data_IF_874506912251
#
_entry.id   IF_874506912251
#
_cell.length_a   1.000
_cell.length_b   1.000
_cell.length_c   1.000
_cell.angle_alpha   90.00
_cell.angle_beta   90.00
_cell.angle_gamma   90.00
#
_symmetry.space_group_name_H-M   'P 1'
#
loop_
_entity.id
_entity.type
_entity.pdbx_description
1 polymer ?
#
# COMPACT_ATOMS: atom_id res chain seq x y z
N UNK A 1 6.62 16.46 10.71
CA UNK A 1 5.99 16.48 11.35
C UNK A 1 4.21 16.54 11.51
N UNK A 2 4.26 16.86 10.36
CA UNK A 2 2.78 17.78 9.88
C UNK A 2 2.26 16.17 9.30
N UNK A 3 2.78 15.36 8.45
CA UNK A 3 2.07 14.11 7.82
C UNK A 3 1.50 13.21 9.07
N UNK A 4 2.03 12.89 10.05
CA UNK A 4 0.94 11.71 10.76
C UNK A 4 -0.35 12.91 11.58
N UNK A 5 0.04 14.24 11.68
CA UNK A 5 -1.22 15.22 12.39
C UNK A 5 -2.07 14.81 11.07
N UNK A 6 -1.99 15.75 9.64
CA UNK A 6 -3.07 15.19 8.82
C UNK A 6 -3.70 14.03 8.56
N UNK A 7 -2.64 12.95 8.48
CA UNK A 7 -3.57 12.13 8.76
C UNK A 7 -4.88 11.53 9.87
N UNK A 8 -4.13 11.86 11.04
CA UNK A 8 -5.21 11.95 11.99
C UNK A 8 -6.32 12.76 11.67
N UNK A 9 -5.85 14.12 11.34
CA UNK A 9 -7.22 15.25 10.95
C UNK A 9 -8.11 14.63 9.70
N UNK A 10 -7.50 13.80 8.83
CA UNK A 10 -8.40 13.26 7.57
C UNK A 10 -9.47 12.16 8.55
N UNK A 11 -9.01 11.19 9.39
CA UNK A 11 -9.52 10.72 9.96
C UNK A 11 -10.35 10.70 11.16
N UNK A 12 -10.68 12.17 11.42
CA UNK A 12 -11.72 13.22 11.70
C UNK A 12 -12.40 13.71 11.40
N UNK A 13 -11.93 14.22 10.27
CA UNK A 13 -12.69 14.90 9.28
C UNK A 13 -13.41 14.23 8.55
N UNK A 14 -13.41 12.51 7.98
CA UNK A 14 -13.89 12.16 6.72
C UNK A 14 -14.05 10.62 7.04
N UNK A 15 -13.18 9.98 8.55
CA UNK A 15 -13.44 8.57 8.71
C UNK A 15 -15.02 8.56 9.39
N UNK A 16 -14.97 7.05 9.56
CA UNK A 16 -16.08 6.63 10.08
C UNK A 16 -16.29 6.73 11.94
N UNK A 17 -17.47 7.36 12.41
CA UNK A 17 -18.02 7.35 13.70
C UNK A 17 -17.15 6.63 14.52
N UNK A 18 -16.89 5.03 14.38
CA UNK A 18 -16.37 4.14 14.71
C UNK A 18 -15.18 4.17 14.98
N UNK A 19 -14.40 4.50 14.21
CA UNK A 19 -13.09 4.49 13.80
C UNK A 19 -12.61 5.87 14.35
N UNK A 20 -13.43 6.73 15.07
CA UNK A 20 -12.10 7.94 15.58
C UNK A 20 -12.12 7.57 17.29
N UNK A 21 -11.37 6.88 17.63
CA UNK A 21 -10.99 6.35 19.10
C UNK A 21 -9.46 6.46 18.88
N UNK A 22 -9.07 6.18 20.09
CA UNK A 22 -7.47 6.82 20.69
C UNK A 22 -6.78 5.75 20.21
N UNK A 23 -6.79 3.95 20.04
CA UNK A 23 -6.58 3.34 19.36
C UNK A 23 -6.34 3.04 18.08
N UNK A 24 -7.05 3.48 16.92
CA UNK A 24 -7.15 4.24 15.74
C UNK A 24 -5.64 4.87 15.56
N UNK A 25 -5.61 5.36 16.24
CA UNK A 25 -4.76 7.24 16.46
C UNK A 25 -3.13 6.14 17.13
N UNK A 26 -3.18 5.78 17.93
CA UNK A 26 -2.62 4.66 18.30
C UNK A 26 -1.86 3.68 16.84
N UNK A 27 -2.46 3.46 16.33
CA UNK A 27 -2.19 2.26 14.99
C UNK A 27 -1.48 3.31 14.07
N UNK A 28 -2.19 4.70 13.75
CA UNK A 28 -1.81 5.01 12.60
C UNK A 28 -0.66 5.93 12.97
N UNK A 29 0.18 6.13 13.75
CA UNK A 29 1.34 6.42 14.62
C UNK A 29 2.40 5.69 14.65
N UNK A 30 2.16 3.81 14.31
CA UNK A 30 3.03 3.14 14.79
C UNK A 30 3.56 3.22 13.56
N UNK A 31 4.97 2.81 13.61
CA UNK A 31 6.29 2.56 12.74
C UNK A 31 6.69 1.17 12.82
N UNK A 32 5.90 0.58 11.90
CA UNK A 32 6.55 -0.67 11.57
C UNK A 32 5.71 -1.62 12.74
N UNK A 33 6.69 -2.11 13.76
CA UNK A 33 5.63 -2.91 14.86
C UNK A 33 5.99 -1.92 16.42
N UNK A 34 6.64 -1.39 16.10
CA UNK A 34 7.14 -0.17 17.06
C UNK A 34 5.38 1.15 17.10
N UNK A 35 5.60 1.12 18.48
CA UNK A 35 4.13 1.84 19.85
C UNK A 35 5.21 3.31 20.19
N UNK A 36 4.92 4.28 19.86
CA UNK A 36 5.34 5.62 20.02
C UNK A 36 5.31 6.06 21.01
N UNK A 37 6.05 6.15 22.32
CA UNK A 37 5.70 7.43 23.82
C UNK A 37 4.61 7.96 23.91
N UNK A 38 4.22 7.15 24.67
CA UNK A 38 2.23 7.92 25.51
C UNK A 38 2.31 9.10 25.20
N UNK A 39 3.28 9.95 25.80
CA UNK A 39 3.46 11.51 25.92
C UNK A 39 3.57 12.23 24.41
N UNK A 40 4.05 11.40 23.71
CA UNK A 40 4.27 12.16 21.94
C UNK A 40 2.90 11.66 21.15
N UNK A 41 2.62 10.15 21.24
CA UNK A 41 0.72 10.18 21.13
C UNK A 41 -0.18 11.05 20.93
N UNK A 42 0.09 11.49 22.34
CA UNK A 42 -0.80 12.22 23.62
C UNK A 42 -0.91 13.76 22.91
N UNK A 43 0.68 14.22 23.04
CA UNK A 43 0.81 15.33 22.14
C UNK A 43 0.45 15.89 20.82
N UNK A 44 0.36 14.66 19.68
CA UNK A 44 -0.33 14.47 18.50
C UNK A 44 -1.40 14.48 18.27
N UNK A 45 -1.92 14.10 18.98
CA UNK A 45 -3.59 13.82 19.01
C UNK A 45 -4.28 15.17 19.82
N UNK A 46 -3.48 15.56 20.78
CA UNK A 46 -3.84 16.75 21.17
C UNK A 46 -3.76 18.10 20.04
N UNK A 47 -2.99 17.98 19.24
CA UNK A 47 -2.76 19.29 18.26
C UNK A 47 -3.90 18.84 16.95
N UNK A 48 -3.87 17.29 16.47
CA UNK A 48 -4.82 17.13 15.59
C UNK A 48 -6.49 17.75 16.05
N UNK A 49 -6.30 17.14 17.35
CA UNK A 49 -8.04 17.69 17.87
C UNK A 49 -8.25 19.50 17.58
N UNK A 50 -7.33 19.73 18.30
CA UNK A 50 -7.44 21.38 18.76
C UNK A 50 -7.68 21.70 16.76
N UNK A 51 -6.78 21.06 15.55
CA UNK A 51 -6.77 21.66 14.61
C UNK A 51 -8.09 21.27 13.79
N UNK A 52 -8.90 20.01 13.93
CA UNK A 52 -10.04 19.91 13.68
C UNK A 52 -11.52 20.07 14.15
N UNK A 53 -11.45 20.41 15.24
CA UNK A 53 -12.83 20.79 15.96
C UNK A 53 -12.87 22.06 15.19
N UNK A 54 -12.39 23.02 14.60
CA UNK A 54 -12.84 24.24 14.15
C UNK A 54 -13.57 24.01 12.70
N UNK A 55 -13.09 23.01 12.01
CA UNK A 55 -13.41 22.11 10.70
C UNK A 55 -14.67 21.46 10.91
N UNK A 56 -14.98 20.80 11.53
CA UNK A 56 -16.08 19.81 11.83
C UNK A 56 -17.52 20.80 12.35
N UNK A 57 -18.38 20.58 11.72
CA UNK A 57 -19.71 21.10 11.80
C UNK A 57 -20.79 20.57 12.44
N UNK A 58 -20.47 18.86 12.38
CA UNK A 58 -21.26 18.01 12.87
C UNK A 58 -21.00 17.59 14.34
N UNK A 59 -21.71 18.22 15.35
CA UNK A 59 -22.11 18.10 16.60
C UNK A 59 -21.94 16.20 17.05
N UNK A 60 -22.41 15.70 16.56
CA UNK A 60 -21.90 13.87 17.02
C UNK A 60 -20.37 13.53 16.48
N UNK A 61 -19.61 14.04 15.50
CA UNK A 61 -18.36 13.40 15.13
C UNK A 61 -17.79 14.53 15.91
N UNK A 62 -17.69 15.94 16.19
CA UNK A 62 -17.43 16.85 17.29
C UNK A 62 -17.19 16.15 18.73
N UNK A 63 -17.94 15.67 19.21
CA UNK A 63 -17.99 15.45 20.24
C UNK A 63 -17.16 14.17 20.45
N UNK A 64 -16.99 13.30 19.47
CA UNK A 64 -16.54 11.58 19.33
C UNK A 64 -14.96 12.36 19.25
N UNK A 65 -14.38 13.48 18.41
CA UNK A 65 -13.45 13.99 18.46
C UNK A 65 -12.55 14.30 19.71
N UNK A 66 -13.54 14.90 20.62
CA UNK A 66 -13.23 15.49 21.43
C UNK A 66 -12.88 14.06 22.67
N UNK A 67 -13.87 13.40 22.90
CA UNK A 67 -13.77 11.63 23.46
C UNK A 67 -12.22 11.21 23.11
N UNK A 68 -11.53 11.37 22.44
CA UNK A 68 -10.43 10.66 22.08
C UNK A 68 -9.05 11.10 23.19
N UNK A 69 -9.48 12.47 23.83
CA UNK A 69 -8.41 12.40 24.31
C UNK A 69 -9.06 12.29 25.85
N UNK A 70 -9.81 11.97 26.16
CA UNK A 70 -10.29 10.90 27.77
C UNK A 70 -10.00 9.53 27.46
N UNK A 71 -10.03 8.93 26.55
CA UNK A 71 -9.50 7.54 25.97
C UNK A 71 -8.14 7.16 26.76
N UNK A 72 -6.81 8.43 26.43
CA UNK A 72 -5.85 7.88 26.42
C UNK A 72 -4.60 7.11 26.75
N UNK A 73 -5.06 7.14 28.79
CA UNK A 73 -4.09 6.33 29.07
C UNK A 73 -4.45 4.66 29.03
N UNK A 74 -6.04 4.16 29.23
CA UNK A 74 -6.22 3.15 29.77
C UNK A 74 -6.07 2.17 28.30
N UNK A 75 -7.03 3.37 26.95
CA UNK A 75 -6.33 2.61 25.41
C UNK A 75 -4.94 2.35 25.28
N UNK A 76 -4.02 3.65 26.11
CA UNK A 76 -2.36 2.97 25.21
C UNK A 76 -2.46 1.90 26.26
N UNK A 77 -2.56 1.72 27.81
CA UNK A 77 -1.50 0.82 28.21
C UNK A 77 -2.55 -0.65 28.05
N UNK A 78 -3.93 -0.94 27.76
CA UNK A 78 -4.17 -2.17 26.76
C UNK A 78 -3.55 -2.54 25.54
N UNK A 79 -3.20 -1.55 24.57
CA UNK A 79 -2.69 -1.72 23.26
C UNK A 79 -1.37 -1.71 23.54
N UNK A 80 -0.37 -1.59 24.58
CA UNK A 80 1.01 -1.90 25.02
C UNK A 80 0.50 -3.41 25.27
N UNK A 81 -0.32 -3.43 26.40
CA UNK A 81 -0.11 -5.02 26.79
C UNK A 81 -0.75 -5.88 25.82
N UNK A 82 -1.80 -5.71 24.76
CA UNK A 82 -2.55 -6.35 23.69
C UNK A 82 -0.45 -6.43 22.83
N UNK A 83 -0.04 -5.69 22.82
CA UNK A 83 1.58 -5.75 21.57
C UNK A 83 2.29 -6.49 22.31
N UNK A 84 2.55 -6.37 23.67
CA UNK A 84 3.43 -7.41 24.61
C UNK A 84 2.81 -8.74 24.31
N UNK A 85 1.90 -9.25 24.20
CA UNK A 85 1.15 -10.85 23.83
C UNK A 85 0.92 -11.11 22.34
N UNK A 86 1.97 -10.00 21.54
CA UNK A 86 1.69 -10.09 20.13
C UNK A 86 0.01 -10.58 19.82
N UNK A 87 -0.80 -10.24 20.54
CA UNK A 87 -2.42 -10.10 20.01
C UNK A 87 -2.38 -8.73 19.21
N UNK A 88 -1.38 -7.77 18.74
CA UNK A 88 -1.61 -6.76 17.46
C UNK A 88 0.06 -7.32 16.42
N UNK A 89 0.25 -8.49 16.84
CA UNK A 89 0.74 -8.83 15.69
C UNK A 89 -0.47 -9.01 14.69
N UNK A 90 -0.40 -8.24 13.43
CA UNK A 90 -0.93 -9.19 12.29
C UNK A 90 0.51 -9.82 12.45
N UNK A 91 -0.13 -11.36 12.32
CA UNK A 91 0.99 -12.09 10.85
C UNK A 91 1.72 -10.97 9.94
N UNK A 92 2.59 -10.12 9.87
CA UNK A 92 3.51 -10.13 8.88
C UNK A 92 3.73 -11.18 8.42
N UNK A 93 3.12 -11.97 8.37
CA UNK A 93 3.69 -12.75 6.70
C UNK A 93 4.24 -11.68 6.27
N UNK A 94 6.02 -11.89 6.53
CA UNK A 94 6.70 -10.95 6.12
C UNK A 94 6.28 -9.81 5.17
N UNK A 95 5.48 -9.16 4.74
CA UNK A 95 6.22 -8.76 3.16
C UNK A 95 7.18 -8.79 2.81
N UNK A 96 8.06 -9.60 2.19
CA UNK A 96 9.22 -9.89 1.52
C UNK A 96 9.17 -8.42 1.07
N UNK A 97 10.46 -8.09 0.68
CA UNK A 97 10.74 -7.21 -0.15
C UNK A 97 10.79 -7.47 -1.20
N UNK A 98 9.20 -8.06 -1.64
CA UNK A 98 8.79 -8.29 -2.96
C UNK A 98 8.71 -7.53 -3.79
N UNK A 99 9.05 -6.16 -3.38
CA UNK A 99 9.53 -5.14 -4.58
C UNK A 99 10.95 -5.87 -5.66
N UNK A 100 11.94 -6.17 -4.63
CA UNK A 100 13.24 -6.19 -5.15
C UNK A 100 12.95 -8.28 -5.87
N UNK A 101 12.49 -8.52 -5.10
CA UNK A 101 12.71 -10.08 -5.30
C UNK A 101 11.57 -10.50 -5.72
N UNK A 102 10.44 -10.08 -6.39
CA UNK A 102 9.43 -10.19 -7.17
C UNK A 102 9.95 -9.30 -8.42
N UNK A 103 10.30 -8.28 -8.79
CA UNK A 103 11.21 -7.81 -10.08
C UNK A 103 12.28 -8.54 -10.67
N UNK A 104 12.84 -9.35 -9.62
CA UNK A 104 14.36 -10.42 -9.92
C UNK A 104 13.11 -11.32 -10.53
N UNK A 105 12.26 -11.97 -10.06
CA UNK A 105 11.43 -13.26 -10.28
C UNK A 105 10.61 -13.30 -11.79
N UNK A 106 9.90 -11.85 -11.75
CA UNK A 106 9.45 -11.64 -13.13
C UNK A 106 10.00 -11.42 -14.33
N UNK A 107 11.67 -11.19 -14.04
CA UNK A 107 12.32 -10.56 -15.12
C UNK A 107 13.11 -11.89 -15.43
N UNK A 108 12.47 -12.62 -14.61
CA UNK A 108 13.37 -14.11 -14.98
C UNK A 108 12.48 -14.77 -15.98
N UNK A 109 10.83 -15.13 -15.05
CA UNK A 109 10.08 -15.37 -15.81
C UNK A 109 9.64 -14.97 -17.58
N UNK A 110 9.87 -13.76 -17.83
CA UNK A 110 10.09 -12.77 -19.11
C UNK A 110 10.82 -13.40 -19.65
N UNK A 111 11.91 -13.09 -19.18
CA UNK A 111 13.21 -13.90 -20.15
C UNK A 111 12.93 -15.16 -20.18
N UNK A 112 13.06 -16.27 -19.41
CA UNK A 112 12.29 -17.28 -19.82
C UNK A 112 11.33 -17.63 -21.31
N UNK A 113 10.04 -16.37 -20.93
CA UNK A 113 9.49 -16.48 -22.09
C UNK A 113 10.11 -16.19 -23.11
N UNK A 114 10.78 -15.45 -23.57
CA UNK A 114 11.38 -15.07 -24.96
C UNK A 114 12.44 -15.94 -25.11
N UNK A 115 12.90 -17.00 -24.34
CA UNK A 115 13.57 -17.81 -25.24
C UNK A 115 13.02 -18.85 -26.37
N UNK A 116 11.66 -18.92 -26.28
CA UNK A 116 10.80 -19.51 -26.99
C UNK A 116 10.06 -19.29 -28.13
N UNK A 117 10.31 -18.27 -29.14
CA UNK A 117 9.66 -17.56 -30.06
C UNK A 117 8.19 -18.84 -30.22
N UNK A 118 7.50 -18.33 -30.61
CA UNK A 118 5.56 -18.99 -30.89
C UNK A 118 6.05 -19.56 -32.61
N UNK A 119 6.24 -18.93 -33.21
CA UNK A 119 6.61 -19.34 -34.36
C UNK A 119 7.96 -18.56 -35.25
N UNK A 120 8.22 -19.02 -36.35
CA UNK A 120 9.60 -18.56 -36.83
C UNK A 120 9.56 -17.25 -37.38
N UNK A 121 8.31 -17.05 -37.67
CA UNK A 121 8.14 -15.48 -37.99
C UNK A 121 8.51 -14.27 -37.20
N UNK A 122 8.17 -15.06 -35.61
CA UNK A 122 7.99 -13.76 -34.03
C UNK A 122 9.50 -14.15 -34.10
N UNK A 123 10.88 -14.46 -34.57
CA UNK A 123 12.28 -14.86 -34.24
C UNK A 123 12.39 -13.58 -33.92
N UNK A 124 12.45 -12.20 -34.84
CA UNK A 124 13.02 -10.77 -34.97
C UNK A 124 12.63 -10.07 -34.08
N UNK A 125 11.33 -10.10 -33.37
CA UNK A 125 10.47 -9.67 -32.13
C UNK A 125 11.03 -9.72 -31.01
N UNK A 126 11.12 -11.64 -30.96
CA UNK A 126 11.80 -11.98 -29.30
C UNK A 126 13.06 -11.65 -29.23
N UNK A 127 13.88 -11.68 -30.43
CA UNK A 127 14.90 -11.05 -30.01
C UNK A 127 15.16 -9.39 -29.87
N UNK A 128 14.14 -8.62 -30.44
CA UNK A 128 14.41 -7.37 -29.83
C UNK A 128 14.35 -7.39 -28.80
N UNK A 129 12.98 -8.00 -28.00
CA UNK A 129 12.47 -7.91 -26.83
C UNK A 129 13.30 -8.06 -25.71
N UNK A 130 13.71 -9.06 -26.34
CA UNK A 130 15.27 -9.77 -25.51
C UNK A 130 16.52 -8.86 -24.82
N UNK A 131 17.01 -8.18 -26.24
CA UNK A 131 17.84 -7.27 -26.00
C UNK A 131 17.52 -5.65 -25.15
N UNK A 132 16.26 -5.25 -25.59
CA UNK A 132 15.37 -4.49 -24.94
C UNK A 132 15.47 -4.63 -23.20
N UNK A 133 15.64 -6.27 -22.92
CA UNK A 133 15.12 -6.30 -21.94
C UNK A 133 16.53 -6.45 -20.91
N UNK A 134 17.24 -6.84 -21.64
CA UNK A 134 18.69 -7.21 -20.90
C UNK A 134 19.42 -5.59 -20.57
N UNK A 135 18.91 -4.52 -21.48
CA UNK A 135 19.33 -3.47 -21.18
C UNK A 135 18.71 -2.46 -20.08
N UNK A 136 17.62 -2.80 -19.65
CA UNK A 136 16.99 -2.44 -18.27
C UNK A 136 18.22 -2.45 -17.31
N UNK A 137 18.09 -1.51 -16.40
CA UNK A 137 19.04 -1.17 -15.09
C UNK A 137 18.21 -1.27 -13.52
N UNK A 138 18.07 -2.92 -13.71
CA UNK A 138 17.17 -3.60 -12.59
C UNK A 138 17.36 -3.02 -11.08
N UNK A 139 18.65 -1.92 -11.15
CA UNK A 139 18.55 -1.32 -9.88
C UNK A 139 17.65 0.08 -9.69
N UNK A 140 17.38 0.40 -10.89
CA UNK A 140 16.34 1.78 -10.85
C UNK A 140 14.68 1.69 -11.42
N UNK A 141 14.59 0.32 -11.40
CA UNK A 141 13.39 -0.27 -11.12
C UNK A 141 12.77 -0.64 -9.66
N UNK A 142 11.68 0.81 -9.88
CA UNK A 142 11.02 0.06 -8.32
C UNK A 142 9.47 0.04 -8.47
N UNK A 143 8.56 -1.11 -7.88
CA UNK A 143 7.25 -1.18 -7.67
C UNK A 143 6.77 0.04 -7.23
N UNK A 144 5.96 0.81 -8.05
CA UNK A 144 4.93 2.01 -7.78
C UNK A 144 3.67 1.23 -7.67
N UNK A 145 2.51 0.79 -6.82
CA UNK A 145 1.91 0.56 -6.44
C UNK A 145 1.23 -0.45 -6.71
N UNK A 146 0.55 -1.38 -5.55
CA UNK A 146 0.35 -3.32 -6.05
C UNK A 146 -1.10 -3.10 -7.07
N UNK A 147 -1.81 -1.62 -6.65
CA UNK A 147 -2.74 -1.82 -7.82
C UNK A 147 -2.34 -1.20 -9.30
N UNK A 148 -1.22 -0.87 -9.62
CA UNK A 148 -0.83 -0.69 -10.88
C UNK A 148 -0.50 -2.15 -11.34
N UNK A 149 -0.51 -3.59 -10.55
CA UNK A 149 -0.17 -5.11 -11.27
C UNK A 149 -1.20 -5.26 -11.70
N UNK A 150 -2.72 -4.76 -11.68
CA UNK A 150 -3.31 -5.12 -12.83
C UNK A 150 -3.77 -4.23 -14.17
N UNK A 151 -3.81 -4.66 -14.94
CA UNK A 151 -3.78 -4.10 -16.41
C UNK A 151 -2.82 -3.37 -16.93
N UNK A 152 -1.83 -3.49 -17.93
CA UNK A 152 -1.47 -2.66 -18.74
C UNK A 152 -2.30 -1.66 -19.13
N UNK A 153 -3.03 -0.80 -18.75
CA UNK A 153 -4.24 -0.23 -19.04
C UNK A 153 -3.46 1.35 -19.09
N UNK A 154 -2.41 1.71 -19.87
CA UNK A 154 -1.82 3.06 -20.31
C UNK A 154 -2.14 2.87 -22.07
N UNK A 155 -2.66 4.25 -22.11
CA UNK A 155 -2.72 4.79 -23.08
C UNK A 155 -1.75 5.09 -24.19
N UNK A 156 -0.18 4.04 -23.80
CA UNK A 156 1.06 4.52 -24.28
C UNK A 156 0.55 3.96 -26.14
N UNK A 157 1.52 4.30 -26.57
CA UNK A 157 1.18 4.02 -27.93
C UNK A 157 1.65 2.76 -28.21
N UNK A 158 2.78 2.30 -27.30
CA UNK A 158 3.13 0.90 -27.66
C UNK A 158 1.49 0.04 -27.56
N UNK A 159 1.02 0.17 -26.51
CA UNK A 159 -0.21 -0.74 -26.14
C UNK A 159 -1.52 -0.63 -26.91
N UNK A 160 -1.43 0.47 -28.14
CA UNK A 160 -2.05 0.70 -29.33
C UNK A 160 -1.80 0.20 -30.78
N UNK A 161 -0.28 -0.50 -30.48
CA UNK A 161 -0.30 -0.85 -31.70
C UNK A 161 0.34 -2.40 -31.63
N UNK A 162 -0.45 -3.16 -30.53
CA UNK A 162 -0.25 -4.23 -30.20
C UNK A 162 -1.24 -4.91 -30.99
N UNK A 163 -1.55 -6.69 -31.70
CA UNK A 163 -2.07 -6.52 -32.23
C UNK A 163 -3.32 -7.36 -31.41
N UNK A 164 -4.40 -7.82 -32.03
CA UNK A 164 -6.07 -8.67 -31.47
C UNK A 164 -5.24 -10.09 -30.62
N UNK A 165 -4.32 -10.82 -31.02
CA UNK A 165 -3.67 -11.95 -30.24
C UNK A 165 -3.16 -11.39 -28.68
N UNK A 166 -2.00 -10.14 -28.98
CA UNK A 166 -1.10 -10.16 -28.12
C UNK A 166 -1.86 -9.58 -27.13
N UNK A 167 -2.52 -8.77 -27.06
CA UNK A 167 -3.67 -8.13 -26.07
C UNK A 167 -4.40 -9.13 -25.38
N UNK A 168 -5.05 -10.41 -26.14
CA UNK A 168 -5.24 -11.77 -25.21
C UNK A 168 -4.30 -12.15 -24.44
N UNK A 169 -3.06 -11.56 -24.71
CA UNK A 169 -1.82 -12.45 -23.68
C UNK A 169 -1.70 -11.37 -22.16
N UNK A 170 -1.33 -10.08 -22.88
CA UNK A 170 -1.34 -9.04 -21.63
C UNK A 170 -2.02 -8.65 -20.97
N UNK A 171 -3.03 -7.97 -21.44
CA UNK A 171 -4.43 -7.86 -20.65
C UNK A 171 -5.23 -8.86 -20.15
N UNK A 172 -5.20 -10.29 -19.99
CA UNK A 172 -6.35 -10.92 -19.48
C UNK A 172 -5.78 -11.69 -18.33
N UNK A 173 -5.89 -11.05 -16.79
CA UNK A 173 -5.43 -11.50 -15.60
C UNK A 173 -5.77 -13.22 -15.95
N UNK A 174 -4.91 -13.90 -15.56
CA UNK A 174 -4.81 -15.32 -15.06
C UNK A 174 -6.52 -15.32 -14.72
N UNK A 175 -7.42 -16.58 -14.98
CA UNK A 175 -8.59 -16.82 -14.48
C UNK A 175 -8.09 -17.50 -13.32
N UNK A 176 -8.74 -16.70 -12.25
CA UNK A 176 -8.35 -17.57 -10.48
C UNK A 176 -8.95 -18.41 -11.10
N UNK A 177 -9.53 -19.55 -11.37
CA UNK A 177 -10.12 -20.63 -11.09
C UNK A 177 -9.84 -21.03 -9.36
N UNK A 178 -11.38 -21.20 -9.28
CA UNK A 178 -11.64 -21.87 -7.74
C UNK A 178 -11.63 -22.58 -7.34
N UNK A 179 -10.10 -23.29 -7.41
CA UNK A 179 -10.77 -24.79 -6.58
C UNK A 179 -9.52 -25.17 -5.51
#
# INVERSE_FOLDING_TARGET
MSILISKIETLFLEGSLEAICFATIIYLMRKGTTILPLNKVKGLAKCAVNTSLEKIPDFKRRMKVLEVLTQTEVIYKNIVGLDAVKGLSTEQEATPDHSREEIDRNLRALQSKLEAPIADTDISLYNTLKTNLNSIDRSELIWHDPEANMIIADDSALVKNLGQRQMQVFLKPPLVENL
#
